data_IF_582415591569
#
_entry.id   IF_582415591569
#
_cell.length_a   1.000
_cell.length_b   1.000
_cell.length_c   1.000
_cell.angle_alpha   90.00
_cell.angle_beta   90.00
_cell.angle_gamma   90.00
#
_symmetry.space_group_name_H-M   'P 1'
#
loop_
_entity.id
_entity.type
_entity.pdbx_description
1 polymer ?
#
# COMPACT_ATOMS: atom_id res chain seq x y z
N UNK A 1 20.04 -17.11 0.13
CA UNK A 1 19.14 -16.91 -0.92
C UNK A 1 19.84 -15.46 -1.68
N UNK A 2 19.85 -15.27 -2.77
CA UNK A 2 20.08 -14.33 -3.88
C UNK A 2 19.05 -13.20 -3.23
N UNK A 3 19.94 -11.77 -2.65
CA UNK A 3 18.50 -10.70 -2.59
C UNK A 3 17.81 -10.48 -3.82
N UNK A 4 18.16 -10.76 -4.47
CA UNK A 4 17.51 -9.78 -6.16
C UNK A 4 16.53 -11.28 -6.12
N UNK A 5 16.38 -12.39 -6.09
CA UNK A 5 15.43 -13.65 -5.69
C UNK A 5 14.00 -12.46 -4.92
N UNK A 6 14.97 -12.43 -3.56
CA UNK A 6 13.94 -11.91 -2.15
C UNK A 6 12.94 -10.44 -2.88
N UNK A 7 14.00 -9.47 -3.76
CA UNK A 7 13.32 -8.46 -3.86
C UNK A 7 12.06 -8.89 -5.39
N UNK A 8 12.24 -9.59 -5.94
CA UNK A 8 11.47 -10.32 -6.78
C UNK A 8 9.99 -10.66 -6.24
N UNK A 9 10.13 -11.03 -5.34
CA UNK A 9 8.69 -12.08 -4.31
C UNK A 9 8.35 -10.51 -3.78
N UNK A 10 9.09 -9.42 -3.31
CA UNK A 10 8.25 -8.37 -3.39
C UNK A 10 7.57 -7.54 -4.37
N UNK A 11 8.16 -7.40 -5.39
CA UNK A 11 7.70 -6.77 -6.69
C UNK A 11 6.46 -7.20 -6.91
N UNK A 12 6.45 -8.91 -7.22
CA UNK A 12 5.62 -9.69 -7.49
C UNK A 12 3.89 -9.33 -6.58
N UNK A 13 4.05 -9.00 -5.24
CA UNK A 13 3.25 -8.85 -4.54
C UNK A 13 2.59 -7.23 -4.69
N UNK A 14 3.36 -6.36 -5.03
CA UNK A 14 3.08 -4.70 -5.05
C UNK A 14 2.09 -4.87 -6.67
N UNK A 15 3.14 -6.08 -7.82
CA UNK A 15 2.42 -6.03 -9.29
C UNK A 15 0.80 -6.62 -9.04
N UNK A 16 0.31 -7.45 -7.97
CA UNK A 16 -0.29 -8.38 -7.88
C UNK A 16 -1.45 -7.04 -7.25
N UNK A 17 -1.15 -6.34 -6.30
CA UNK A 17 -1.60 -5.26 -5.89
C UNK A 17 -2.65 -4.19 -6.91
N UNK A 18 -1.33 -4.01 -8.07
CA UNK A 18 -1.89 -3.67 -8.99
C UNK A 18 -2.98 -3.89 -9.72
N UNK A 19 -2.64 -5.29 -10.17
CA UNK A 19 -4.19 -5.93 -10.76
C UNK A 19 -4.82 -5.93 -10.19
N UNK A 20 -4.83 -6.56 -9.26
CA UNK A 20 -6.42 -6.54 -7.75
C UNK A 20 -6.82 -5.29 -7.61
N UNK A 21 -6.10 -4.15 -7.35
CA UNK A 21 -6.66 -2.99 -8.10
C UNK A 21 -7.78 -2.19 -8.97
N UNK A 22 -7.59 -2.69 -10.20
CA UNK A 22 -8.06 -2.94 -11.76
C UNK A 22 -9.23 -3.68 -11.62
N UNK A 23 -9.53 -4.69 -10.49
CA UNK A 23 -10.96 -5.78 -10.70
C UNK A 23 -11.32 -5.36 -9.52
N UNK A 24 -11.19 -4.78 -8.46
CA UNK A 24 -11.60 -4.97 -7.20
C UNK A 24 -12.56 -3.83 -7.38
N UNK A 25 -13.05 -2.55 -7.92
CA UNK A 25 -14.19 -1.98 -8.20
C UNK A 25 -14.90 -2.41 -9.02
N UNK A 26 -14.72 -2.86 -10.04
CA UNK A 26 -16.07 -3.29 -10.99
C UNK A 26 -16.59 -4.66 -10.27
N UNK A 27 -15.72 -5.73 -9.78
CA UNK A 27 -16.39 -6.78 -9.03
C UNK A 27 -17.19 -6.05 -8.10
N UNK A 28 -16.80 -5.52 -7.54
CA UNK A 28 -17.78 -4.98 -5.92
C UNK A 28 -18.89 -4.16 -6.17
N UNK A 29 -18.72 -3.47 -7.48
CA UNK A 29 -19.81 -3.08 -8.40
C UNK A 29 -21.12 -3.66 -8.86
N UNK A 30 -20.96 -4.93 -9.27
CA UNK A 30 -21.66 -6.16 -9.72
C UNK A 30 -21.71 -6.99 -8.16
N UNK A 31 -21.34 -7.54 -7.74
CA UNK A 31 -21.13 -8.71 -6.50
C UNK A 31 -22.08 -8.07 -5.37
N UNK A 32 -21.15 -6.83 -5.14
CA UNK A 32 -21.80 -6.25 -3.48
C UNK A 32 -20.21 -5.55 -3.26
N UNK A 33 -20.57 -5.01 -2.32
CA UNK A 33 -18.59 -4.82 -1.37
C UNK A 33 -18.62 -5.23 -0.40
N UNK A 34 -19.51 -5.99 0.21
CA UNK A 34 -19.74 -7.04 1.00
C UNK A 34 -18.82 -8.27 0.44
N UNK A 35 -19.38 -9.29 -0.37
CA UNK A 35 -18.75 -10.25 -0.37
C UNK A 35 -17.90 -10.42 -1.51
N UNK A 36 -17.23 -9.43 -1.64
CA UNK A 36 -16.02 -8.94 -2.76
C UNK A 36 -14.74 -8.80 -1.76
N UNK A 37 -15.26 -8.04 -0.69
CA UNK A 37 -14.27 -7.86 0.95
C UNK A 37 -14.19 -9.45 1.26
N UNK A 38 -15.19 -10.17 1.65
CA UNK A 38 -14.56 -11.30 1.94
C UNK A 38 -14.15 -12.42 1.02
N UNK A 39 -14.70 -12.81 -0.18
CA UNK A 39 -13.97 -13.20 -1.00
C UNK A 39 -12.26 -13.21 -0.90
N UNK A 40 -12.15 -11.34 -1.28
CA UNK A 40 -10.66 -11.12 -1.16
C UNK A 40 -9.78 -11.92 0.00
N UNK A 41 -10.82 -11.25 1.62
CA UNK A 41 -9.70 -12.02 2.23
C UNK A 41 -8.99 -13.13 2.76
N UNK A 42 -10.40 -13.96 2.18
CA UNK A 42 -10.22 -15.86 1.94
C UNK A 42 -8.96 -16.22 1.12
N UNK A 43 -8.80 -15.38 -0.35
CA UNK A 43 -8.18 -15.47 -1.01
C UNK A 43 -6.69 -15.12 -0.60
N UNK A 44 -6.85 -13.79 0.13
CA UNK A 44 -4.91 -13.34 0.99
C UNK A 44 -4.89 -14.20 2.00
N UNK A 45 -5.69 -14.88 2.76
CA UNK A 45 -5.29 -15.92 4.09
C UNK A 45 -5.01 -17.08 3.25
N UNK A 46 -5.23 -17.97 2.14
CA UNK A 46 -5.14 -18.69 1.24
C UNK A 46 -3.61 -18.22 0.91
N UNK A 47 -3.28 -17.23 -0.06
CA UNK A 47 -2.12 -17.34 -0.58
C UNK A 47 -1.11 -16.80 0.38
N UNK A 48 -1.20 -16.53 1.72
CA UNK A 48 -0.21 -16.28 2.85
C UNK A 48 0.23 -17.83 3.70
N UNK A 49 -1.19 -18.46 3.22
CA UNK A 49 -0.65 -19.87 3.80
C UNK A 49 0.54 -20.25 2.96
N UNK A 50 -0.35 -20.47 1.60
CA UNK A 50 0.94 -20.84 0.35
C UNK A 50 1.82 -20.46 0.37
N UNK A 51 1.98 -19.34 0.91
CA UNK A 51 3.48 -18.61 0.54
C UNK A 51 4.27 -18.94 2.15
N UNK A 52 3.57 -19.45 3.45
CA UNK A 52 4.12 -20.28 4.36
C UNK A 52 5.29 -21.47 4.19
N UNK A 53 4.09 -22.27 3.33
CA UNK A 53 4.31 -23.24 2.99
C UNK A 53 4.99 -23.90 1.49
N UNK A 54 5.46 -22.61 1.01
CA UNK A 54 6.19 -22.64 -0.05
C UNK A 54 7.26 -23.70 -0.25
N UNK A 55 7.07 -24.76 -0.93
CA UNK A 55 8.57 -25.87 -0.99
C UNK A 55 9.32 -25.25 -1.80
N UNK A 56 8.99 -24.36 -3.02
CA UNK A 56 10.24 -23.84 -4.30
C UNK A 56 9.45 -21.96 -4.16
N UNK A 57 10.93 -21.49 -4.89
CA UNK A 57 10.51 -20.12 -4.99
C UNK A 57 9.59 -20.01 -6.22
N UNK A 58 9.41 -20.98 -6.73
CA UNK A 58 8.15 -20.62 -7.94
C UNK A 58 6.71 -20.35 -7.39
N UNK A 59 6.63 -21.11 -6.36
CA UNK A 59 5.24 -21.37 -5.45
C UNK A 59 5.15 -19.98 -4.55
N UNK A 60 6.45 -19.91 -4.35
CA UNK A 60 6.39 -18.31 -3.39
C UNK A 60 5.90 -16.94 -4.24
N UNK A 61 6.39 -16.99 -5.20
CA UNK A 61 6.38 -16.16 -6.33
C UNK A 61 5.31 -15.96 -6.58
N UNK A 62 4.34 -17.23 -7.43
CA UNK A 62 2.99 -17.24 -7.45
C UNK A 62 1.60 -16.79 -6.55
N UNK A 63 2.38 -17.33 -5.23
CA UNK A 63 1.82 -16.80 -4.10
C UNK A 63 1.86 -15.57 -3.75
N UNK A 64 2.65 -14.88 -3.85
CA UNK A 64 3.05 -13.39 -2.95
C UNK A 64 2.19 -12.50 -4.32
N UNK A 65 2.01 -12.90 -5.95
CA UNK A 65 1.29 -12.26 -6.74
C UNK A 65 -0.28 -12.24 -6.15
N UNK A 66 -0.51 -13.66 -5.97
CA UNK A 66 -2.22 -13.89 -5.51
C UNK A 66 -2.61 -13.09 -4.60
N UNK A 67 -1.82 -13.07 -3.24
CA UNK A 67 -0.95 -12.20 -2.01
C UNK A 67 -1.82 -10.69 -2.44
N UNK A 68 -0.98 -10.32 -2.94
CA UNK A 68 -1.37 -9.08 -3.34
C UNK A 68 -2.28 -8.41 -4.22
N UNK A 69 -2.78 -9.23 -5.29
CA UNK A 69 -4.04 -9.29 -5.87
C UNK A 69 -5.17 -8.87 -4.67
N UNK A 70 -5.04 -10.03 -3.56
CA UNK A 70 -6.44 -10.29 -2.72
C UNK A 70 -5.93 -9.01 -2.17
N UNK A 71 -5.31 -8.40 -1.79
CA UNK A 71 -4.64 -7.55 -0.46
C UNK A 71 -5.68 -6.20 -1.28
N UNK A 72 -5.62 -6.36 -2.34
CA UNK A 72 -6.44 -4.95 -2.94
C UNK A 72 -7.81 -5.17 -2.71
N UNK A 73 -8.26 -5.54 -2.75
CA UNK A 73 -9.44 -5.72 -2.62
C UNK A 73 -10.31 -4.68 -0.74
N UNK A 74 -9.42 -5.24 0.19
CA UNK A 74 -10.29 -4.38 0.89
C UNK A 74 -9.40 -2.95 1.19
N UNK A 75 -8.57 -2.50 0.92
CA UNK A 75 -8.30 -1.46 0.27
C UNK A 75 -8.88 -0.33 -0.39
N UNK A 76 -9.34 -0.84 -1.15
CA UNK A 76 -10.23 -0.01 -2.15
C UNK A 76 -11.22 -0.02 -1.55
N UNK A 77 -12.02 -1.59 -1.31
CA UNK A 77 -13.85 -1.44 -0.95
C UNK A 77 -13.71 -0.43 0.76
N UNK A 78 -13.15 -0.78 1.05
CA UNK A 78 -12.85 0.51 2.59
C UNK A 78 -13.70 1.52 2.20
N UNK A 79 -12.62 2.47 1.36
CA UNK A 79 -12.70 3.64 0.55
C UNK A 79 -14.43 3.74 0.11
N UNK A 80 -14.48 2.97 -0.74
CA UNK A 80 -15.74 2.75 -1.11
C UNK A 80 -17.06 2.89 -0.21
N UNK A 81 -16.85 2.05 0.56
CA UNK A 81 -17.58 1.65 1.63
C UNK A 81 -18.23 2.91 2.48
N UNK A 82 -17.05 3.57 2.73
CA UNK A 82 -17.02 5.22 3.31
C UNK A 82 -17.66 6.10 2.79
N UNK A 83 -17.54 6.02 1.56
CA UNK A 83 -18.58 6.99 0.58
C UNK A 83 -20.43 6.44 0.07
N UNK A 84 -20.11 5.30 -0.06
CA UNK A 84 -21.71 4.46 0.08
C UNK A 84 -22.69 4.52 1.63
N UNK A 85 -22.04 5.18 2.76
CA UNK A 85 -22.38 5.64 4.19
C UNK A 85 -22.36 6.73 4.31
N UNK A 86 -21.34 7.60 3.99
CA UNK A 86 -21.25 8.71 4.44
C UNK A 86 -21.44 10.20 3.60
N UNK A 87 -21.02 11.21 3.67
CA UNK A 87 -20.94 12.74 2.82
C UNK A 87 -20.30 13.59 3.67
N UNK A 88 -20.18 14.89 2.67
CA UNK A 88 -19.79 15.68 3.27
C UNK A 88 -18.21 15.85 4.71
N UNK A 89 -18.89 16.24 5.86
CA UNK A 89 -17.67 16.51 6.95
C UNK A 89 -17.75 15.53 7.60
N UNK A 90 -18.55 14.27 8.03
CA UNK A 90 -18.51 12.80 8.07
C UNK A 90 -17.58 11.92 7.62
N UNK A 91 -18.00 11.91 6.36
CA UNK A 91 -16.97 11.02 5.23
C UNK A 91 -15.30 11.51 5.38
N UNK A 92 -15.46 12.81 5.35
CA UNK A 92 -14.01 13.56 5.32
C UNK A 92 -13.01 12.85 6.22
N UNK A 93 -13.83 12.96 7.73
CA UNK A 93 -13.37 12.47 9.17
C UNK A 93 -12.90 11.20 8.54
N UNK A 94 -13.78 10.45 8.42
CA UNK A 94 -13.52 8.96 8.17
C UNK A 94 -12.52 8.52 7.54
N UNK A 95 -12.55 9.44 6.48
CA UNK A 95 -11.28 9.47 5.39
C UNK A 95 -10.11 9.54 6.00
N UNK A 96 -9.91 10.73 6.77
CA UNK A 96 -8.46 11.06 7.56
C UNK A 96 -8.42 10.18 8.54
N UNK A 97 -9.07 9.47 9.29
CA UNK A 97 -8.96 8.63 10.26
C UNK A 97 -8.12 7.16 9.71
N UNK A 98 -9.02 6.63 8.20
CA UNK A 98 -8.21 5.41 7.40
C UNK A 98 -7.13 5.82 7.14
N UNK A 99 -6.61 7.43 6.48
CA UNK A 99 -5.25 7.51 6.39
C UNK A 99 -4.36 7.85 7.41
N UNK A 100 -4.26 8.47 8.72
CA UNK A 100 -3.66 7.98 10.10
C UNK A 100 -3.33 6.69 9.97
N UNK A 101 -4.52 5.74 10.21
CA UNK A 101 -3.81 4.33 10.49
C UNK A 101 -3.20 3.77 9.37
N UNK A 102 -3.38 4.19 8.79
CA UNK A 102 -2.18 3.69 7.34
C UNK A 102 -1.25 4.27 7.14
N UNK A 103 -0.58 5.14 7.82
CA UNK A 103 0.83 6.07 8.05
C UNK A 103 1.13 5.51 9.38
N UNK A 104 0.57 4.60 10.29
CA UNK A 104 0.75 4.23 11.46
C UNK A 104 1.31 2.43 11.68
N UNK A 105 0.80 1.98 10.84
CA UNK A 105 1.21 0.71 10.03
C UNK A 105 2.60 0.69 10.00
N UNK A 106 3.36 1.27 9.56
CA UNK A 106 4.88 1.03 9.06
C UNK A 106 5.30 1.01 10.15
N UNK A 107 5.13 1.96 11.51
CA UNK A 107 5.74 2.03 12.63
C UNK A 107 5.73 0.42 13.61
N UNK A 108 4.33 -0.39 13.54
CA UNK A 108 3.79 -1.50 14.23
C UNK A 108 4.83 -2.65 13.41
N UNK A 109 4.09 -2.93 12.03
CA UNK A 109 4.32 -3.68 11.09
C UNK A 109 6.02 -4.89 11.40
N UNK A 110 7.56 -3.50 11.50
CA UNK A 110 8.32 -3.99 11.58
C UNK A 110 8.77 -4.95 13.06
N UNK A 111 7.84 -4.44 13.86
CA UNK A 111 8.27 -4.54 15.17
C UNK A 111 7.36 -6.24 15.40
N UNK A 112 6.09 -6.45 14.34
CA UNK A 112 5.78 -7.42 14.19
C UNK A 112 6.42 -8.20 13.80
N UNK A 113 6.93 -8.21 12.89
CA UNK A 113 7.57 -8.76 11.81
C UNK A 113 8.69 -9.72 12.71
N UNK A 114 9.63 -8.82 13.12
CA UNK A 114 10.50 -9.27 13.89
C UNK A 114 10.50 -10.42 15.04
N UNK A 115 8.78 -10.14 15.89
CA UNK A 115 8.74 -11.23 16.82
C UNK A 115 8.07 -12.54 16.37
N UNK A 116 7.60 -12.49 14.99
CA UNK A 116 6.94 -13.86 14.32
C UNK A 116 8.36 -14.74 13.62
N UNK A 117 9.38 -13.52 12.94
CA UNK A 117 10.45 -14.17 12.72
C UNK A 117 11.46 -15.05 14.40
N UNK A 118 11.75 -14.36 14.98
CA UNK A 118 11.66 -14.82 16.17
C UNK A 118 11.38 -15.98 16.45
N UNK A 119 9.98 -16.32 16.53
CA UNK A 119 9.30 -17.44 16.77
C UNK A 119 9.41 -18.48 16.13
N UNK A 120 9.27 -18.19 14.87
CA UNK A 120 9.69 -19.54 13.74
C UNK A 120 10.26 -19.61 12.47
N UNK A 121 11.00 -18.05 12.31
CA UNK A 121 11.62 -18.23 10.95
C UNK A 121 10.56 -17.28 9.55
N UNK A 122 10.80 -17.03 8.58
CA UNK A 122 10.63 -16.42 7.92
C UNK A 122 9.14 -17.17 7.47
N UNK A 123 8.35 -18.32 7.69
CA UNK A 123 7.77 -18.85 7.47
C UNK A 123 6.80 -18.35 8.26
N UNK A 124 7.09 -18.45 9.58
CA UNK A 124 6.02 -17.66 10.69
C UNK A 124 5.39 -16.13 10.49
N UNK A 125 6.68 -15.09 9.74
CA UNK A 125 5.96 -13.93 8.90
C UNK A 125 5.29 -14.08 7.79
N UNK A 126 5.62 -15.15 7.38
CA UNK A 126 4.48 -15.33 5.88
C UNK A 126 2.68 -15.79 6.13
N UNK A 127 3.27 -16.35 7.19
CA UNK A 127 1.66 -17.58 7.76
C UNK A 127 1.33 -16.14 8.77
N UNK A 128 1.66 -14.97 9.43
CA UNK A 128 0.62 -14.25 10.19
C UNK A 128 -0.23 -13.25 9.44
N UNK A 129 0.04 -13.28 8.29
CA UNK A 129 -1.12 -12.33 6.66
C UNK A 129 -2.37 -13.09 7.14
N UNK A 130 -2.19 -14.66 7.85
CA UNK A 130 -4.01 -15.45 8.14
C UNK A 130 -4.42 -14.82 9.55
N UNK A 131 -4.03 -13.83 10.33
CA UNK A 131 -4.60 -13.69 11.27
C UNK A 131 -5.36 -12.14 11.04
N UNK A 132 -4.72 -11.07 10.31
CA UNK A 132 -6.13 -9.93 9.64
C UNK A 132 -7.10 -10.42 8.71
N UNK A 133 -6.53 -11.61 7.97
CA UNK A 133 -6.90 -11.93 6.97
C UNK A 133 -8.88 -12.78 8.08
N UNK A 134 -8.57 -13.31 8.68
CA UNK A 134 -9.83 -13.94 9.37
C UNK A 134 -10.59 -12.78 10.38
N UNK A 135 -9.88 -12.07 10.73
CA UNK A 135 -9.96 -10.92 11.70
C UNK A 135 -10.99 -10.02 10.72
N UNK A 136 -10.45 -10.04 9.44
CA UNK A 136 -11.67 -8.80 8.84
C UNK A 136 -12.19 -9.22 8.16
N UNK A 137 -11.89 -10.76 7.90
CA UNK A 137 -13.61 -11.34 6.79
C UNK A 137 -14.60 -11.66 8.03
N UNK A 138 -14.11 -11.72 8.90
CA UNK A 138 -15.47 -12.13 10.10
C UNK A 138 -16.45 -11.05 10.60
N UNK A 139 -15.36 -9.91 10.48
CA UNK A 139 -15.85 -8.77 10.77
C UNK A 139 -16.66 -8.01 10.05
N UNK A 140 -16.22 -7.96 8.69
CA UNK A 140 -16.90 -8.03 7.46
C UNK A 140 -18.44 -8.67 7.17
N UNK A 141 -18.28 -9.92 7.44
CA UNK A 141 -20.00 -10.81 8.01
C UNK A 141 -20.75 -10.34 8.67
N UNK A 142 -20.29 -9.35 9.83
CA UNK A 142 -21.07 -8.78 10.69
C UNK A 142 -22.12 -7.24 10.14
N UNK A 143 -21.30 -6.72 9.44
CA UNK A 143 -21.46 -5.41 8.91
C UNK A 143 -22.79 -5.29 7.36
N UNK A 144 -23.48 -5.12 7.30
CA UNK A 144 -24.83 -4.94 6.68
C UNK A 144 -23.85 -4.90 5.02
N UNK A 145 -24.50 -5.39 3.68
CA UNK A 145 -24.23 -4.24 2.66
C UNK A 145 -24.06 -3.30 2.45
N UNK A 146 -23.13 -2.20 1.56
CA UNK A 146 -23.24 -0.92 1.77
C UNK A 146 -23.79 -0.55 0.78
N UNK A 147 -23.61 -1.46 -0.40
CA UNK A 147 -24.03 -1.03 -2.04
C UNK A 147 -25.35 -1.11 -1.94
N UNK A 148 -26.55 -0.07 -2.28
CA UNK A 148 -27.39 -0.30 -2.40
C UNK A 148 -27.94 -1.09 -4.42
N UNK A 149 -29.08 -1.65 -3.71
CA UNK A 149 -29.24 -3.06 -4.85
C UNK A 149 -29.53 -1.58 -5.97
N UNK A 150 -30.13 -0.86 -6.51
CA UNK A 150 -30.22 0.08 -7.35
C UNK A 150 -28.60 0.63 -7.99
N UNK A 151 -27.63 1.08 -7.29
CA UNK A 151 -26.66 0.97 -7.65
C UNK A 151 -25.69 -0.51 -8.47
N UNK A 152 -26.36 -1.05 -8.11
CA UNK A 152 -25.81 -2.52 -8.92
C UNK A 152 -25.35 -2.02 -10.31
N UNK A 153 -24.10 -2.50 -11.17
CA UNK A 153 -23.87 -2.53 -11.87
C UNK A 153 -23.29 -4.14 -12.81
N UNK A 154 -23.80 -4.27 -13.93
CA UNK A 154 -23.33 -5.38 -14.30
C UNK A 154 -22.11 -5.38 -14.63
N UNK A 155 -21.31 -6.65 -14.59
CA UNK A 155 -19.78 -6.39 -15.04
C UNK A 155 -19.80 -6.30 -16.34
N UNK A 156 -19.83 -5.59 -17.15
CA UNK A 156 -19.35 -5.60 -18.86
C UNK A 156 -18.02 -4.93 -18.46
N UNK A 157 -16.89 -5.75 -19.10
CA UNK A 157 -15.65 -5.40 -19.23
C UNK A 157 -15.57 -3.90 -20.52
N UNK A 158 -16.17 -4.27 -21.31
CA UNK A 158 -16.68 -2.93 -21.86
C UNK A 158 -16.32 -1.48 -21.11
N UNK A 159 -17.40 -1.35 -20.54
CA UNK A 159 -17.55 -0.49 -19.41
C UNK A 159 -16.51 0.08 -18.63
N UNK A 160 -15.97 -1.25 -18.10
CA UNK A 160 -14.76 -0.74 -17.14
C UNK A 160 -13.55 -0.02 -17.91
N UNK A 161 -13.37 -0.49 -19.13
CA UNK A 161 -12.42 0.26 -20.37
C UNK A 161 -12.79 1.09 -20.83
N UNK A 162 -14.20 1.93 -21.19
CA UNK A 162 -14.97 3.02 -21.48
C UNK A 162 -13.91 3.69 -20.12
N UNK A 163 -14.25 3.63 -18.55
CA UNK A 163 -14.49 4.67 -17.62
C UNK A 163 -13.06 4.75 -17.27
N UNK A 164 -12.18 4.15 -17.68
CA UNK A 164 -10.35 4.16 -17.95
C UNK A 164 -10.40 5.04 -18.76
N UNK A 165 -11.17 4.99 -20.28
CA UNK A 165 -10.86 6.11 -21.39
C UNK A 165 -11.03 7.56 -20.63
N UNK A 166 -12.13 7.74 -20.45
CA UNK A 166 -12.67 8.52 -19.66
C UNK A 166 -11.70 9.74 -18.86
N UNK A 167 -10.82 8.70 -17.63
CA UNK A 167 -10.20 9.15 -16.88
C UNK A 167 -8.77 10.14 -17.38
N UNK A 168 -8.43 8.43 -18.67
CA UNK A 168 -7.29 9.11 -19.66
C UNK A 168 -7.15 10.45 -20.24
N UNK A 169 -8.61 10.30 -20.50
CA UNK A 169 -8.97 11.37 -21.92
C UNK A 169 -8.50 12.96 -20.48
N UNK A 170 -9.27 12.80 -19.36
CA UNK A 170 -9.42 13.95 -18.63
C UNK A 170 -8.27 14.21 -18.07
N UNK A 171 -7.45 15.31 -18.99
CA UNK A 171 -6.12 16.02 -18.50
C UNK A 171 -6.05 16.05 -16.71
N UNK A 172 -6.52 16.83 -16.42
CA UNK A 172 -6.64 17.11 -14.79
C UNK A 172 -6.54 15.41 -13.53
N UNK A 173 -7.51 15.10 -13.98
CA UNK A 173 -7.79 13.63 -13.61
C UNK A 173 -5.96 12.53 -13.84
N UNK A 174 -6.34 12.41 -15.20
CA UNK A 174 -4.77 11.66 -15.29
C UNK A 174 -3.51 12.35 -15.09
N UNK A 175 -3.34 14.08 -14.99
CA UNK A 175 -2.26 14.47 -14.34
C UNK A 175 -2.30 14.34 -12.43
N UNK A 176 -2.86 14.14 -11.53
CA UNK A 176 -3.16 13.72 -10.61
C UNK A 176 -3.04 12.14 -10.40
N UNK A 177 -3.49 11.75 -11.07
CA UNK A 177 -3.24 9.82 -10.99
C UNK A 177 -1.90 9.68 -11.52
N UNK A 178 -1.15 10.44 -12.17
CA UNK A 178 0.40 10.26 -12.36
C UNK A 178 1.17 11.17 -11.80
N UNK A 179 0.68 12.07 -10.80
CA UNK A 179 1.49 12.61 -9.32
C UNK A 179 1.39 11.55 -8.28
N UNK A 180 0.54 10.85 -8.22
CA UNK A 180 0.01 10.20 -7.07
C UNK A 180 1.01 8.87 -7.44
N UNK A 181 0.70 8.26 -8.82
CA UNK A 181 1.72 6.67 -8.89
C UNK A 181 2.83 7.06 -9.00
N UNK A 182 3.79 8.19 -9.40
CA UNK A 182 5.21 8.18 -9.05
C UNK A 182 5.77 8.91 -7.59
N UNK A 183 4.32 9.32 -6.53
CA UNK A 183 4.43 9.53 -5.43
C UNK A 183 4.36 8.20 -4.45
N UNK A 184 3.96 7.78 -4.95
CA UNK A 184 3.83 5.84 -3.82
C UNK A 184 4.71 5.00 -4.43
N UNK A 185 5.57 5.26 -5.99
CA UNK A 185 6.32 4.72 -6.60
C UNK A 185 7.46 4.69 -5.68
N UNK A 186 7.63 6.14 -5.76
CA UNK A 186 9.07 6.21 -4.85
C UNK A 186 8.61 6.13 -3.43
N UNK A 187 7.69 6.03 -3.00
CA UNK A 187 7.41 5.61 -1.86
C UNK A 187 7.91 4.25 -1.69
N UNK A 188 7.11 3.27 -2.24
CA UNK A 188 7.60 1.68 -2.41
C UNK A 188 8.86 1.46 -2.96
N UNK A 189 9.19 1.91 -3.33
CA UNK A 189 11.27 1.82 -3.68
C UNK A 189 11.87 2.03 -2.79
N UNK A 190 11.46 3.00 -1.72
CA UNK A 190 12.26 3.43 -0.78
C UNK A 190 11.76 2.31 -0.08
N UNK A 191 10.57 1.64 0.20
CA UNK A 191 10.12 0.42 1.56
C UNK A 191 10.92 -0.62 0.90
N UNK A 192 11.44 -0.93 -0.50
CA UNK A 192 12.18 -1.56 -0.72
C UNK A 192 13.67 -1.91 -0.67
N UNK A 193 13.88 -0.42 -0.69
CA UNK A 193 15.51 -0.70 -0.63
C UNK A 193 16.64 -0.10 0.46
N UNK A 194 15.46 -0.14 1.57
CA UNK A 194 15.51 0.60 2.99
C UNK A 194 16.83 -0.11 3.51
N UNK A 195 16.16 -1.64 3.66
CA UNK A 195 16.85 -2.53 4.35
C UNK A 195 18.27 -2.65 3.68
N UNK A 196 18.10 -3.30 2.74
CA UNK A 196 19.49 -3.40 1.56
C UNK A 196 20.37 -2.56 1.55
N UNK A 197 19.72 -0.69 1.61
CA UNK A 197 21.13 0.03 1.54
C UNK A 197 21.57 0.23 2.79
N UNK A 198 20.59 -0.27 4.31
CA UNK A 198 21.00 -0.08 5.51
C UNK A 198 22.07 -1.03 6.05
N UNK A 199 21.97 -2.23 5.52
CA UNK A 199 22.82 -3.29 5.72
C UNK A 199 24.29 -3.34 4.84
N UNK A 200 23.78 -3.38 3.78
CA UNK A 200 24.87 -3.76 2.41
C UNK A 200 25.74 -2.19 2.55
N UNK A 201 25.24 -0.90 2.82
CA UNK A 201 25.44 0.29 2.74
C UNK A 201 26.58 0.76 3.57
N UNK A 202 25.37 0.90 4.50
CA UNK A 202 26.05 1.20 5.92
C UNK A 202 26.33 0.38 7.16
N UNK A 203 26.13 -0.49 7.22
CA UNK A 203 26.13 -1.94 8.21
C UNK A 203 25.48 -1.78 9.53
N UNK A 204 24.32 -0.99 9.32
CA UNK A 204 23.02 -0.81 10.45
C UNK A 204 22.09 -2.08 10.07
N UNK A 205 22.14 -2.69 9.59
CA UNK A 205 21.37 -3.76 9.19
C UNK A 205 20.20 -4.32 10.50
N UNK A 206 20.98 -4.72 11.69
CA UNK A 206 20.74 -4.82 12.76
C UNK A 206 19.91 -3.88 13.57
N UNK A 207 19.76 -2.54 12.86
CA UNK A 207 19.56 -1.26 13.76
C UNK A 207 18.22 -1.09 12.43
N UNK A 208 18.19 -1.65 11.46
CA UNK A 208 16.76 -1.65 10.62
C UNK A 208 15.80 -1.38 11.83
N UNK A 209 14.88 -1.67 12.23
CA UNK A 209 13.67 -1.52 12.67
C UNK A 209 13.81 -0.60 12.96
N UNK A 210 15.00 0.22 14.14
CA UNK A 210 15.03 1.50 14.79
C UNK A 210 14.91 2.89 14.07
N UNK A 211 15.66 2.81 12.46
CA UNK A 211 15.57 3.76 11.93
C UNK A 211 14.22 3.65 10.94
N UNK A 212 13.49 2.47 10.82
CA UNK A 212 12.44 2.70 10.04
C UNK A 212 11.49 3.24 10.64
N UNK A 213 11.26 2.50 12.09
CA UNK A 213 10.33 3.52 13.19
C UNK A 213 10.31 4.68 13.48
N UNK A 214 11.20 5.22 13.30
CA UNK A 214 11.80 6.89 13.24
C UNK A 214 11.32 7.39 12.24
N UNK A 215 11.60 7.09 10.96
CA UNK A 215 11.02 7.52 9.21
C UNK A 215 9.25 7.42 9.60
N UNK A 216 9.11 6.43 10.11
CA UNK A 216 7.02 6.49 9.95
C UNK A 216 6.80 7.12 11.46
N UNK A 217 7.47 7.54 12.32
CA UNK A 217 7.45 8.88 13.26
C UNK A 217 7.44 10.13 12.19
N UNK A 218 8.48 10.39 11.51
CA UNK A 218 8.66 11.61 10.85
C UNK A 218 7.37 11.92 9.24
N UNK A 219 6.86 10.56 8.59
CA UNK A 219 5.64 10.40 7.93
C UNK A 219 4.35 10.60 8.83
N UNK A 220 4.33 10.57 9.83
CA UNK A 220 3.28 10.76 10.71
C UNK A 220 2.69 12.28 10.90
N UNK A 221 4.65 12.49 11.75
CA UNK A 221 4.67 14.25 11.52
C UNK A 221 4.22 15.15 10.57
N UNK A 222 4.60 14.55 9.59
CA UNK A 222 4.16 15.20 8.23
C UNK A 222 2.75 15.16 7.36
N UNK A 223 2.07 14.39 7.83
CA UNK A 223 0.91 13.99 7.59
C UNK A 223 0.23 15.06 8.65
N UNK A 224 0.69 15.12 9.70
CA UNK A 224 0.47 15.86 10.54
C UNK A 224 -0.01 17.58 10.48
N UNK A 225 1.14 17.89 9.79
CA UNK A 225 1.38 19.24 9.29
C UNK A 225 1.13 19.85 8.10
N UNK A 226 0.93 18.58 7.36
CA UNK A 226 0.29 18.92 6.16
C UNK A 226 -1.36 19.22 6.53
N UNK A 227 -2.27 18.44 7.22
CA UNK A 227 -3.74 19.04 7.62
C UNK A 227 -3.62 20.31 8.36
N UNK A 228 -2.53 20.23 9.13
CA UNK A 228 -2.56 22.22 9.81
C UNK A 228 -2.44 23.02 8.79
N UNK A 229 -1.82 22.52 7.59
CA UNK A 229 -1.37 23.54 6.28
C UNK A 229 -2.89 23.50 5.46
N UNK A 230 -3.02 22.89 5.31
CA UNK A 230 -4.90 22.86 4.46
C UNK A 230 -5.96 23.56 4.79
N UNK A 231 -5.35 23.58 6.27
CA UNK A 231 -6.31 24.59 7.04
C UNK A 231 -6.25 26.38 7.07
N UNK A 232 -5.39 26.29 5.96
CA UNK A 232 -4.53 27.84 5.52
C UNK A 232 -4.08 27.92 4.09
N UNK A 233 -4.01 26.67 3.29
CA UNK A 233 -3.62 26.84 2.00
C UNK A 233 -4.50 25.82 1.03
N UNK A 234 -4.92 26.00 0.03
CA UNK A 234 -5.68 25.28 -0.92
C UNK A 234 -4.71 24.34 -0.90
N UNK A 235 -5.61 22.56 -1.39
CA UNK A 235 -5.09 21.62 -1.60
C UNK A 235 -4.25 21.07 -2.54
N UNK A 236 -4.69 22.20 -3.83
CA UNK A 236 -3.72 22.18 -4.85
C UNK A 236 -2.08 23.01 -4.60
N UNK A 237 -2.21 23.78 -3.85
CA UNK A 237 -0.76 24.34 -3.78
C UNK A 237 0.16 24.03 -2.40
N UNK A 238 -0.49 23.24 -1.65
CA UNK A 238 -0.11 21.54 -1.34
C UNK A 238 0.58 20.66 -1.93
N UNK A 239 -0.39 20.39 -2.69
CA UNK A 239 0.28 18.86 -3.38
C UNK A 239 1.36 19.81 -4.59
N UNK A 240 1.33 20.80 -4.78
CA UNK A 240 2.01 21.49 -5.85
C UNK A 240 3.55 21.25 -4.89
N UNK A 241 3.24 22.33 -4.15
CA UNK A 241 4.88 22.44 -3.41
C UNK A 241 5.40 20.58 -2.26
N UNK A 242 4.84 20.02 -2.22
CA UNK A 242 5.06 18.43 -1.96
C UNK A 242 5.39 17.75 -2.72
N UNK A 243 4.98 18.00 -4.55
CA UNK A 243 5.57 17.24 -5.41
C UNK A 243 6.97 18.18 -5.71
N UNK A 244 6.85 19.32 -5.80
CA UNK A 244 8.33 19.92 -6.29
C UNK A 244 9.32 19.06 -4.84
N UNK A 245 9.12 19.48 -3.61
CA UNK A 245 10.21 19.13 -2.30
C UNK A 245 10.29 17.71 -2.70
N UNK A 246 9.37 16.82 -3.24
CA UNK A 246 9.87 15.79 -3.61
C UNK A 246 11.09 15.39 -4.55
N UNK A 247 10.51 16.55 -6.03
CA UNK A 247 11.44 16.57 -6.86
C UNK A 247 12.93 16.65 -6.51
N UNK A 248 12.85 17.55 -5.94
CA UNK A 248 14.08 18.75 -4.93
C UNK A 248 14.51 17.62 -4.17
N UNK A 249 14.33 16.86 -3.51
CA UNK A 249 14.96 15.77 -2.81
C UNK A 249 15.57 14.49 -3.10
N UNK A 250 14.82 14.59 -4.31
CA UNK A 250 15.30 13.13 -5.34
C UNK A 250 16.41 13.48 -5.44
N UNK A 251 16.68 14.76 -7.01
CA UNK A 251 17.84 15.37 -7.11
C UNK A 251 18.57 15.45 -6.29
N UNK A 252 18.73 15.68 -5.13
CA UNK A 252 19.70 16.06 -4.19
C UNK A 252 20.02 15.09 -3.79
N UNK A 253 19.34 13.96 -3.63
CA UNK A 253 19.68 12.12 -3.08
C UNK A 253 21.20 11.71 -4.42
N UNK A 254 20.20 12.36 -5.60
CA UNK A 254 21.27 11.39 -6.86
C UNK A 254 22.51 11.82 -7.07
N UNK A 255 22.34 13.67 -6.86
CA UNK A 255 23.76 14.15 -6.96
C UNK A 255 24.70 13.81 -5.59
N UNK A 256 24.09 13.69 -4.33
CA UNK A 256 25.09 13.35 -3.53
C UNK A 256 25.67 12.06 -3.65
N UNK A 257 24.52 11.37 -4.01
CA UNK A 257 24.64 9.29 -4.47
C UNK A 257 26.00 9.53 -5.38
N UNK A 258 26.24 10.21 -6.28
CA UNK A 258 26.80 10.82 -7.99
C UNK A 258 28.53 10.98 -7.11
N UNK A 259 28.53 12.40 -6.14
CA UNK A 259 29.56 13.38 -6.15
C UNK A 259 30.48 11.64 -4.51
N UNK A 260 29.65 10.99 -4.29
CA UNK A 260 30.24 9.99 -2.91
C UNK A 260 30.40 8.53 -3.75
N UNK A 261 30.20 7.98 -5.17
CA UNK A 261 30.86 6.86 -5.66
C UNK A 261 29.48 6.15 -5.20
N UNK A 262 28.30 6.32 -4.80
CA UNK A 262 27.17 5.09 -4.44
C UNK A 262 26.91 5.44 -2.89
N UNK A 263 27.72 6.02 -2.08
CA UNK A 263 27.97 5.79 -0.58
C UNK A 263 28.03 7.17 -0.02
N UNK A 264 27.38 8.48 -0.07
CA UNK A 264 26.88 9.17 0.56
C UNK A 264 26.88 9.26 1.68
N UNK A 265 27.50 10.47 2.47
CA UNK A 265 27.09 10.41 4.59
C UNK A 265 25.56 9.99 4.61
N UNK A 266 25.76 9.51 5.37
CA UNK A 266 24.69 8.97 6.59
C UNK A 266 23.70 9.81 6.50
N UNK A 267 23.73 10.74 7.20
CA UNK A 267 23.25 12.63 7.44
C UNK A 267 22.45 12.73 6.04
N UNK A 268 23.04 12.42 5.18
CA UNK A 268 22.35 13.08 3.34
C UNK A 268 21.59 12.21 3.39
N UNK A 269 21.06 11.01 3.48
CA UNK A 269 20.44 9.58 2.79
C UNK A 269 19.32 9.51 3.99
#
# INVERSE_FOLDING_TARGET
ADSTRLSLAVTLFFVGCGVGNFFAGPLADALGRKPVVVGSMALYGAAAIASALSPSLTVLFISRFVWGFAAAGPRTLSQAMVRDRYSGEAMARVMTLMQTIFFLAPIVAPLIGKGFLELGGWRWTMGFGVIPAVIIAVWVLTIEETLDVENKRSLELGRVFEGFKIVAKNRVTFGYGLAVTFGFGAFYSFLGSTELVLEDIYDYGDQFFLFFSMMSVFLGLAAFVANRVLQRMSAKRLAFLAGVGLVVSSVGMVIAAVAHNGKPPFLLW
#
